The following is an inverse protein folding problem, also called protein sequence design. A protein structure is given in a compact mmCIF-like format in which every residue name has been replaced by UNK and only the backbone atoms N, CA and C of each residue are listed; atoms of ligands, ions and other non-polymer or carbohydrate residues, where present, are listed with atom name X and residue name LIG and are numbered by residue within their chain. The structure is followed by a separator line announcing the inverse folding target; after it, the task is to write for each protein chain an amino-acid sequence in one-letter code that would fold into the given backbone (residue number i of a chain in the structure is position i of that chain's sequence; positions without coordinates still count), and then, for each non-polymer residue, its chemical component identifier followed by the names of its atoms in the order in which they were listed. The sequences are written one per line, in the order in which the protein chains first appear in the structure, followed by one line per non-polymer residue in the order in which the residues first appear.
data_IF_487618742591
#
_entry.id   IF_487618742591
#
_cell.length_a   1.000
_cell.length_b   1.000
_cell.length_c   1.000
_cell.angle_alpha   90.00
_cell.angle_beta   90.00
_cell.angle_gamma   90.00
#
_symmetry.space_group_name_H-M   'P 1'
#
loop_
_entity.id
_entity.type
_entity.pdbx_description
1 polymer ?
#
# COMPACT_ATOMS: atom_id res chain seq x y z
N UNK A 1 -0.09 18.56 16.77
CA UNK A 1 0.26 17.70 17.96
C UNK A 1 1.05 17.41 17.87
N UNK A 2 1.71 17.40 19.23
CA UNK A 2 3.47 16.14 19.46
C UNK A 2 2.71 15.20 19.86
N UNK A 3 3.79 14.19 19.48
CA UNK A 3 3.57 13.01 19.52
C UNK A 3 4.39 12.99 21.21
N UNK A 4 3.12 12.35 22.07
CA UNK A 4 4.23 11.63 23.59
C UNK A 4 4.26 10.11 23.48
N UNK A 5 5.80 9.76 23.93
CA UNK A 5 5.54 8.32 24.37
C UNK A 5 6.05 8.06 25.76
N UNK A 6 5.78 7.38 26.55
CA UNK A 6 5.89 7.16 28.52
C UNK A 6 6.08 5.92 28.03
N UNK A 7 7.63 5.82 28.75
CA UNK A 7 8.08 4.33 29.06
C UNK A 7 8.11 4.22 30.80
N UNK A 8 7.78 2.95 31.72
CA UNK A 8 8.17 3.01 32.65
C UNK A 8 8.64 1.64 32.92
N UNK A 9 9.67 1.53 33.05
CA UNK A 9 10.68 0.44 33.71
C UNK A 9 9.88 0.07 35.14
N UNK A 10 9.74 -1.72 35.41
CA UNK A 10 9.69 -2.35 36.87
C UNK A 10 10.32 -3.76 36.53
N UNK A 11 10.38 -4.60 37.72
CA UNK A 11 10.93 -5.93 37.78
C UNK A 11 10.12 -6.29 37.99
N UNK A 12 9.64 -8.08 37.50
CA UNK A 12 8.92 -9.02 38.00
C UNK A 12 9.63 -9.67 39.21
N UNK A 13 8.66 -9.72 40.07
CA UNK A 13 8.70 -9.72 41.32
C UNK A 13 9.39 -11.30 41.48
N UNK A 14 8.86 -12.21 40.37
CA UNK A 14 8.95 -13.69 40.45
C UNK A 14 10.28 -14.10 39.29
N UNK A 15 11.01 -13.28 38.98
CA UNK A 15 11.93 -13.40 37.88
C UNK A 15 13.10 -11.96 38.32
N UNK A 16 14.17 -11.86 38.99
CA UNK A 16 14.83 -10.68 39.12
C UNK A 16 15.57 -9.87 37.94
N UNK A 17 15.77 -11.09 37.24
CA UNK A 17 16.82 -10.56 36.09
C UNK A 17 15.93 -10.41 34.50
N UNK A 18 14.32 -10.60 34.87
CA UNK A 18 13.11 -10.07 33.69
C UNK A 18 13.04 -8.76 34.07
N UNK A 19 12.71 -7.56 33.29
CA UNK A 19 12.51 -6.02 33.60
C UNK A 19 10.80 -6.58 32.33
N UNK A 20 10.06 -5.82 33.18
CA UNK A 20 8.89 -4.85 32.15
C UNK A 20 9.01 -3.23 31.87
N UNK A 21 8.68 -3.41 30.72
CA UNK A 21 8.84 -2.01 30.54
C UNK A 21 6.83 -1.79 30.36
N UNK A 22 6.25 -0.73 30.40
CA UNK A 22 5.34 -0.42 30.18
C UNK A 22 5.24 0.92 29.55
N UNK A 23 4.54 0.12 27.76
CA UNK A 23 5.03 1.69 27.18
C UNK A 23 3.10 2.26 26.79
N UNK A 24 3.29 3.77 26.98
CA UNK A 24 2.14 4.30 26.48
C UNK A 24 2.60 5.29 25.58
N UNK A 25 1.05 5.63 24.51
CA UNK A 25 0.99 6.47 23.40
C UNK A 25 1.73 6.25 22.25
N UNK A 26 2.78 6.77 21.73
CA UNK A 26 2.84 6.62 19.88
C UNK A 26 4.30 6.52 19.61
N UNK A 27 5.16 5.64 18.90
CA UNK A 27 6.06 5.24 18.64
C UNK A 27 6.41 5.62 17.05
N UNK A 28 6.82 7.06 16.89
CA UNK A 28 6.72 7.73 15.46
C UNK A 28 7.95 8.33 15.13
N UNK A 29 8.54 8.91 14.25
CA UNK A 29 9.57 9.49 13.92
C UNK A 29 9.95 10.64 14.76
N UNK A 30 9.21 11.30 15.79
CA UNK A 30 9.12 12.00 16.82
C UNK A 30 9.62 11.91 18.20
N UNK A 31 9.57 9.98 18.46
CA UNK A 31 8.93 9.52 19.90
C UNK A 31 10.29 8.04 19.82
N UNK A 32 10.74 8.02 18.45
CA UNK A 32 11.73 6.64 18.08
C UNK A 32 12.81 6.84 18.74
N UNK A 33 13.74 7.85 18.53
CA UNK A 33 15.03 8.13 19.29
C UNK A 33 14.68 8.04 20.82
N UNK A 34 13.50 8.16 21.69
CA UNK A 34 13.61 8.24 22.69
C UNK A 34 12.99 7.00 23.42
N UNK A 35 12.59 6.17 22.18
CA UNK A 35 12.64 4.70 22.29
C UNK A 35 13.36 3.77 22.67
N UNK A 36 14.32 4.04 21.40
CA UNK A 36 15.81 3.29 21.53
C UNK A 36 16.60 3.79 22.18
N UNK A 37 16.98 4.78 23.08
CA UNK A 37 17.57 5.27 24.26
C UNK A 37 16.98 4.61 25.42
N UNK A 38 15.72 4.81 26.13
CA UNK A 38 15.37 4.03 26.88
C UNK A 38 16.01 2.53 27.10
N UNK A 39 15.48 1.72 25.66
CA UNK A 39 16.26 -0.06 25.37
C UNK A 39 17.54 0.43 25.87
N UNK A 40 18.56 0.90 25.07
CA UNK A 40 19.38 1.06 25.03
C UNK A 40 20.30 1.35 26.35
N UNK A 41 19.55 1.72 27.57
CA UNK A 41 19.82 2.72 28.75
C UNK A 41 19.72 1.24 29.43
N UNK A 42 18.34 0.53 29.18
CA UNK A 42 18.69 -1.15 29.58
C UNK A 42 19.34 -1.85 29.51
N UNK A 43 19.66 -2.53 28.15
CA UNK A 43 20.66 -3.21 27.93
C UNK A 43 22.40 -2.67 28.59
N UNK A 44 22.53 -1.36 28.34
CA UNK A 44 23.77 -0.74 29.67
C UNK A 44 23.97 -1.29 30.94
N UNK A 45 22.36 -1.19 31.23
CA UNK A 45 22.36 -1.99 32.90
C UNK A 45 22.68 -3.14 33.08
N UNK A 46 22.70 -4.30 31.97
CA UNK A 46 22.98 -5.43 32.23
C UNK A 46 21.81 -6.78 31.92
N UNK A 47 20.43 -5.86 31.31
CA UNK A 47 18.96 -6.16 31.34
C UNK A 47 19.41 -6.91 30.01
N UNK A 48 18.95 -8.22 30.05
CA UNK A 48 18.96 -8.78 28.80
C UNK A 48 18.18 -10.31 28.74
N UNK A 49 16.71 -9.84 29.74
CA UNK A 49 15.63 -10.67 29.29
C UNK A 49 14.41 -9.45 29.91
N UNK A 50 13.50 -8.97 29.04
CA UNK A 50 12.41 -7.82 28.20
C UNK A 50 11.25 -8.10 28.31
N UNK A 51 10.18 -7.52 28.75
CA UNK A 51 9.25 -7.35 28.48
C UNK A 51 8.32 -6.21 28.25
N UNK A 52 7.82 -5.95 26.86
CA UNK A 52 6.78 -4.88 26.37
C UNK A 52 6.02 -5.00 26.39
N UNK A 53 5.28 -4.54 27.68
CA UNK A 53 3.86 -4.56 27.78
C UNK A 53 3.23 -2.84 26.87
N UNK A 54 3.15 -3.43 25.43
CA UNK A 54 2.10 -2.54 24.63
C UNK A 54 0.76 -1.85 24.62
N UNK A 55 -0.17 -2.25 25.32
CA UNK A 55 -1.19 -2.32 25.63
C UNK A 55 -1.67 -0.51 25.51
N UNK A 56 -0.57 0.00 26.25
CA UNK A 56 -0.91 1.83 25.83
C UNK A 56 -0.44 2.45 24.86
N UNK A 57 0.29 1.39 23.51
CA UNK A 57 0.68 1.85 22.34
C UNK A 57 -1.07 2.32 21.49
N UNK A 58 -1.03 3.61 21.01
CA UNK A 58 -2.15 3.87 20.13
C UNK A 58 -1.39 3.97 18.49
N UNK A 59 -0.28 3.83 18.09
CA UNK A 59 0.36 4.33 17.10
C UNK A 59 1.67 3.73 16.94
N UNK A 60 1.99 2.91 15.87
CA UNK A 60 3.56 2.72 15.73
C UNK A 60 3.95 2.81 14.03
N UNK A 61 4.91 3.52 13.56
CA UNK A 61 5.65 3.50 12.18
C UNK A 61 6.02 2.27 11.52
N UNK A 62 6.70 2.73 10.42
CA UNK A 62 7.50 1.81 9.90
C UNK A 62 8.78 2.06 11.03
N UNK A 63 9.77 2.95 11.17
CA UNK A 63 10.73 2.94 12.11
C UNK A 63 10.60 2.50 13.13
N UNK A 64 9.56 2.69 14.18
CA UNK A 64 9.43 1.73 15.02
C UNK A 64 9.20 0.77 15.61
N UNK A 65 8.94 0.28 14.31
CA UNK A 65 8.12 -1.36 14.47
C UNK A 65 9.94 -1.78 13.77
N UNK A 66 10.54 -1.38 12.89
CA UNK A 66 11.98 -1.52 12.54
C UNK A 66 12.79 -1.49 13.66
N UNK A 67 12.47 -0.70 14.82
CA UNK A 67 13.31 -0.23 15.92
C UNK A 67 12.89 -1.49 17.12
N UNK A 68 11.44 -1.53 16.99
CA UNK A 68 11.46 -3.27 17.89
C UNK A 68 12.24 -4.41 17.29
N UNK A 69 12.10 -4.76 15.74
CA UNK A 69 12.58 -5.84 15.38
C UNK A 69 14.44 -6.11 15.57
N UNK A 70 14.94 -5.00 15.65
CA UNK A 70 16.19 -4.30 15.71
C UNK A 70 16.69 -5.05 17.01
N UNK A 71 15.54 -4.40 17.91
CA UNK A 71 15.76 -4.73 19.42
C UNK A 71 15.80 -6.60 20.02
N UNK A 72 14.61 -6.89 19.24
CA UNK A 72 13.94 -8.37 19.40
C UNK A 72 15.27 -9.22 19.19
N UNK A 73 15.95 -9.01 18.04
CA UNK A 73 17.14 -9.75 17.46
C UNK A 73 18.42 -9.68 18.32
N UNK A 74 18.63 -8.33 18.64
CA UNK A 74 19.58 -7.72 19.54
C UNK A 74 19.20 -8.74 21.03
N UNK A 75 18.68 -8.31 21.34
CA UNK A 75 18.10 -9.32 23.10
C UNK A 75 18.57 -10.65 22.42
N UNK A 76 17.77 -11.57 21.54
CA UNK A 76 18.17 -13.01 21.49
C UNK A 76 19.64 -12.86 21.06
N UNK A 77 20.42 -12.48 20.48
CA UNK A 77 21.87 -12.67 19.95
C UNK A 77 22.19 -12.51 21.25
N UNK A 78 21.98 -11.60 22.36
CA UNK A 78 23.06 -11.59 24.10
C UNK A 78 22.63 -12.89 24.48
N UNK A 79 21.67 -14.23 24.19
CA UNK A 79 21.80 -15.00 25.25
C UNK A 79 20.64 -14.85 25.51
N UNK A 80 19.55 -13.96 25.62
CA UNK A 80 18.63 -13.52 26.15
C UNK A 80 16.81 -13.46 25.55
N UNK A 81 16.02 -12.03 25.85
CA UNK A 81 14.89 -11.94 25.03
C UNK A 81 14.00 -11.00 25.25
N UNK A 82 13.33 -11.13 24.03
CA UNK A 82 12.41 -9.86 24.19
C UNK A 82 11.00 -10.24 23.83
N UNK A 83 10.02 -9.84 25.00
CA UNK A 83 8.11 -10.44 24.46
C UNK A 83 7.38 -8.97 24.31
N UNK A 84 6.60 -9.35 23.76
CA UNK A 84 5.83 -8.48 23.34
C UNK A 84 4.35 -8.79 24.20
N UNK A 85 3.94 -8.25 25.12
CA UNK A 85 3.13 -8.32 25.48
C UNK A 85 1.48 -7.52 25.58
N UNK A 86 0.44 -7.82 25.44
CA UNK A 86 -0.82 -7.32 25.17
C UNK A 86 -0.97 -6.23 23.66
N UNK A 87 -0.49 -7.42 22.57
CA UNK A 87 -0.21 -6.40 21.67
C UNK A 87 -1.77 -5.97 21.08
N UNK A 88 -1.78 -4.85 21.15
CA UNK A 88 -3.08 -4.65 20.47
C UNK A 88 -3.37 -4.59 18.98
N UNK A 89 -4.61 -5.27 18.35
CA UNK A 89 -4.68 -5.72 17.75
C UNK A 89 -4.51 -5.15 15.87
N UNK A 90 -4.40 -3.94 16.06
CA UNK A 90 -3.96 -2.90 14.82
C UNK A 90 -2.58 -3.11 14.81
N UNK A 91 -1.74 -3.20 16.13
CA UNK A 91 -0.41 -3.76 16.49
C UNK A 91 -0.16 -5.00 15.36
N UNK A 92 -1.38 -6.10 15.55
CA UNK A 92 -0.47 -7.50 15.59
C UNK A 92 -1.36 -7.66 14.57
N UNK A 93 -1.95 -7.17 13.02
CA UNK A 93 -2.66 -6.94 11.69
C UNK A 93 -1.32 -6.24 10.91
N UNK A 94 -0.69 -5.73 11.90
CA UNK A 94 0.61 -4.62 11.37
C UNK A 94 1.84 -5.47 11.23
N UNK A 95 1.98 -6.34 12.27
CA UNK A 95 3.16 -7.14 12.16
C UNK A 95 3.08 -8.58 11.43
N UNK A 96 1.73 -9.07 11.77
CA UNK A 96 1.13 -10.10 10.38
C UNK A 96 1.63 -9.66 9.33
N UNK A 97 1.34 -8.70 8.23
CA UNK A 97 1.01 -8.50 6.88
C UNK A 97 2.39 -7.94 6.57
N UNK A 98 3.23 -7.90 7.64
CA UNK A 98 4.75 -7.48 7.33
C UNK A 98 5.93 -8.75 7.26
N UNK A 99 5.06 -9.72 8.01
CA UNK A 99 5.61 -10.69 7.78
C UNK A 99 6.73 -10.83 9.60
N UNK A 100 6.65 -9.71 10.20
CA UNK A 100 7.40 -9.82 11.50
C UNK A 100 7.30 -10.82 12.33
N UNK A 101 6.20 -11.16 12.62
CA UNK A 101 5.61 -12.36 13.53
C UNK A 101 7.11 -12.93 14.10
N UNK A 102 8.04 -13.79 13.27
CA UNK A 102 8.91 -14.88 13.50
C UNK A 102 10.05 -13.70 14.40
N UNK A 103 10.23 -12.55 14.58
CA UNK A 103 10.90 -11.67 15.46
C UNK A 103 10.44 -11.31 16.80
N UNK A 104 8.97 -11.72 16.87
CA UNK A 104 8.22 -11.52 17.99
C UNK A 104 7.59 -12.16 18.68
N UNK A 105 8.28 -12.99 19.69
CA UNK A 105 7.55 -13.38 20.95
C UNK A 105 6.12 -12.70 21.57
N UNK A 106 5.27 -12.90 20.87
CA UNK A 106 4.16 -12.17 21.64
C UNK A 106 3.10 -13.06 22.46
N UNK A 107 2.38 -12.51 23.29
CA UNK A 107 1.81 -13.02 24.73
C UNK A 107 1.08 -12.26 25.13
N UNK A 108 0.09 -12.88 25.85
CA UNK A 108 -1.71 -11.80 26.24
C UNK A 108 -1.41 -11.28 28.26
N UNK A 109 -0.45 -12.70 28.85
CA UNK A 109 -0.68 -12.29 30.19
C UNK A 109 1.36 -12.50 30.28
N UNK A 110 1.54 -12.16 31.91
CA UNK A 110 2.99 -11.74 32.07
C UNK A 110 3.06 -13.20 32.25
N UNK A 111 2.70 -14.32 32.56
CA UNK A 111 3.10 -15.96 33.17
C UNK A 111 3.12 -16.29 31.60
N UNK A 112 3.05 -16.04 30.68
CA UNK A 112 3.42 -16.52 29.22
C UNK A 112 4.58 -15.50 28.66
N UNK A 113 4.41 -14.54 29.24
CA UNK A 113 5.90 -13.41 28.86
C UNK A 113 7.20 -14.31 29.92
N UNK A 114 7.25 -14.92 30.81
CA UNK A 114 8.05 -15.34 31.70
C UNK A 114 8.05 -16.56 31.41
N UNK A 115 7.33 -17.65 30.91
CA UNK A 115 7.67 -18.66 30.28
C UNK A 115 8.37 -18.82 29.17
N UNK A 116 8.06 -17.77 28.17
CA UNK A 116 8.71 -17.61 26.80
C UNK A 116 10.27 -17.06 27.10
N UNK A 117 10.82 -16.78 28.13
CA UNK A 117 11.93 -16.06 28.45
C UNK A 117 12.75 -17.15 29.03
N UNK A 118 12.18 -18.73 29.88
CA UNK A 118 12.78 -19.45 30.09
C UNK A 118 12.43 -19.98 31.85
N UNK A 119 11.58 -18.63 32.37
CA UNK A 119 10.92 -19.17 33.40
C UNK A 119 9.80 -19.90 33.57
N UNK A 120 9.84 -20.93 33.83
CA UNK A 120 8.72 -22.17 34.17
C UNK A 120 7.88 -21.89 35.48
N UNK A 121 6.90 -21.28 35.31
CA UNK A 121 5.65 -20.67 36.22
C UNK A 121 4.85 -22.26 36.57
N UNK A 122 5.12 -23.03 37.95
CA UNK A 122 4.60 -23.95 38.19
C UNK A 122 3.22 -24.20 38.12
N UNK A 123 2.26 -25.32 37.53
CA UNK A 123 1.07 -25.14 36.97
C UNK A 123 0.34 -25.14 37.96
N UNK A 124 -1.10 -24.01 38.10
CA UNK A 124 -1.94 -23.90 38.29
C UNK A 124 -3.14 -23.99 37.32
N UNK A 125 -4.24 -24.50 36.99
CA UNK A 125 -5.32 -24.71 36.03
C UNK A 125 -5.66 -23.48 35.15
N UNK A 126 -5.52 -23.47 34.34
CA UNK A 126 -6.88 -22.26 33.42
C UNK A 126 -8.49 -22.63 33.77
N UNK A 127 -9.08 -21.17 33.59
CA UNK A 127 -10.70 -21.56 33.84
C UNK A 127 -10.77 -22.33 33.04
N UNK A 128 -11.72 -23.46 33.68
CA UNK A 128 -12.49 -24.14 32.82
C UNK A 128 -13.87 -23.76 32.22
N UNK A 129 -13.62 -24.28 31.08
CA UNK A 129 -15.44 -23.97 30.51
C UNK A 129 -16.39 -24.73 31.34
N UNK A 130 -17.43 -24.06 32.13
CA UNK A 130 -18.53 -24.97 32.10
C UNK A 130 -19.64 -25.13 31.44
N UNK A 131 -19.53 -26.49 31.26
CA UNK A 131 -20.85 -27.69 31.00
C UNK A 131 -21.93 -26.91 30.61
N UNK A 132 -22.58 -26.96 29.33
CA UNK A 132 -24.25 -27.17 29.16
C UNK A 132 -24.62 -28.57 29.03
N UNK A 133 -26.10 -28.73 29.62
CA UNK A 133 -26.30 -30.06 30.10
C UNK A 133 -27.15 -30.54 28.85
N UNK A 134 -26.48 -31.75 27.98
CA UNK A 134 -27.05 -33.53 27.60
C UNK A 134 -28.63 -33.15 27.72
N UNK A 135 -29.13 -33.90 26.47
CA UNK A 135 -29.85 -34.84 26.54
C UNK A 135 -29.89 -35.83 25.37
N UNK A 136 -29.26 -36.93 24.93
CA UNK A 136 -30.06 -38.45 24.53
C UNK A 136 -29.92 -38.75 22.60
N UNK A 137 -29.10 -38.78 22.38
CA UNK A 137 -29.24 -40.38 21.45
C UNK A 137 -30.24 -40.96 20.57
N UNK A 138 -30.18 -41.97 19.59
CA UNK A 138 -28.83 -42.68 18.69
C UNK A 138 -30.33 -42.67 17.50
N UNK A 139 -28.82 -43.29 16.48
CA UNK A 139 -28.52 -44.39 16.06
C UNK A 139 -27.99 -44.78 14.50
N UNK A 140 -27.23 -45.56 14.61
CA UNK A 140 -26.25 -46.13 13.12
C UNK A 140 -25.71 -45.48 11.86
N UNK A 141 -24.75 -45.62 11.52
CA UNK A 141 -24.57 -47.06 10.61
C UNK A 141 -24.61 -46.57 9.13
N UNK A 142 -24.07 -46.67 8.03
CA UNK A 142 -22.98 -47.54 7.83
C UNK A 142 -21.76 -46.95 6.62
N UNK A 143 -20.46 -47.40 6.42
CA UNK A 143 -19.61 -47.28 5.94
C UNK A 143 -19.58 -47.52 4.48
N UNK A 144 -19.42 -47.17 3.27
CA UNK A 144 -18.89 -47.63 2.14
C UNK A 144 -17.60 -46.88 1.06
N UNK A 145 -17.12 -47.64 0.50
CA UNK A 145 -15.58 -47.28 0.32
C UNK A 145 -15.66 -47.48 -2.02
N UNK A 146 -14.74 -47.05 -2.40
CA UNK A 146 -14.45 -47.05 -3.86
C UNK A 146 -15.23 -47.97 -5.29
N UNK A 147 -15.33 -47.77 -6.06
CA UNK A 147 -13.99 -47.90 -6.93
C UNK A 147 -13.55 -46.73 -7.96
N UNK A 148 -12.34 -46.84 -8.70
CA UNK A 148 -11.66 -46.16 -9.87
C UNK A 148 -12.35 -46.46 -10.95
N UNK A 149 -12.01 -45.89 -12.06
CA UNK A 149 -11.92 -46.18 -13.61
C UNK A 149 -11.01 -45.33 -14.83
N UNK A 150 -10.01 -45.98 -15.56
CA UNK A 150 -9.63 -45.17 -15.97
C UNK A 150 -10.11 -45.23 -17.68
N UNK A 151 -9.66 -44.25 -18.25
CA UNK A 151 -9.66 -44.30 -19.90
C UNK A 151 -8.14 -43.82 -20.18
N UNK A 152 -7.80 -44.08 -21.24
CA UNK A 152 -6.60 -43.47 -22.44
C UNK A 152 -6.80 -43.89 -23.68
N UNK A 153 -5.44 -43.08 -24.74
CA UNK A 153 -4.98 -42.95 -25.77
C UNK A 153 -5.59 -41.81 -26.60
N UNK A 154 -5.10 -41.62 -27.62
CA UNK A 154 -4.64 -41.16 -28.97
C UNK A 154 -5.29 -39.70 -29.33
N UNK A 155 -3.83 -39.62 -30.11
CA UNK A 155 -3.96 -38.55 -31.44
C UNK A 155 -3.97 -39.19 -32.38
N UNK A 156 -3.93 -39.04 -34.26
CA UNK A 156 -2.63 -39.15 -35.17
C UNK A 156 -2.57 -37.63 -36.10
N UNK A 157 -2.63 -37.37 -36.84
CA UNK A 157 -1.55 -36.53 -37.14
C UNK A 157 -2.17 -35.71 -39.14
N UNK A 158 -1.39 -34.76 -39.77
CA UNK A 158 -1.53 -34.24 -40.72
C UNK A 158 -2.22 -32.96 -40.89
N UNK A 159 -1.82 -31.97 -41.62
CA UNK A 159 -0.75 -31.49 -42.67
C UNK A 159 -1.60 -31.28 -43.77
N UNK A 160 -0.91 -30.13 -44.11
CA UNK A 160 -0.29 -29.42 -45.39
C UNK A 160 -0.36 -27.59 -45.98
N UNK A 161 0.12 -27.86 -46.84
CA UNK A 161 0.07 -26.38 -48.05
C UNK A 161 0.69 -25.05 -47.42
N UNK A 162 0.86 -23.72 -48.36
CA UNK A 162 0.94 -22.50 -48.07
C UNK A 162 0.12 -22.05 -49.62
N UNK A 163 0.21 -20.58 -49.85
CA UNK A 163 1.48 -19.97 -50.64
C UNK A 163 2.03 -18.30 -50.29
N UNK A 164 2.99 -18.21 -51.17
CA UNK A 164 3.59 -17.02 -51.36
C UNK A 164 2.30 -15.48 -51.78
N UNK A 165 3.67 -14.31 -51.64
CA UNK A 165 2.85 -13.16 -51.80
C UNK A 165 4.00 -12.08 -51.38
N UNK A 166 4.59 -11.54 -52.58
CA UNK A 166 5.39 -10.36 -52.53
C UNK A 166 5.49 -8.56 -52.17
N UNK A 167 6.38 -7.63 -51.58
CA UNK A 167 6.18 -6.71 -51.67
C UNK A 167 6.25 -5.59 -52.67
N UNK A 168 5.93 -4.15 -51.90
CA UNK A 168 6.54 -2.90 -52.17
C UNK A 168 6.01 -2.18 -50.99
N UNK A 169 6.88 -0.94 -50.67
CA UNK A 169 8.32 -0.57 -50.74
C UNK A 169 8.42 0.36 -49.25
N UNK A 170 9.39 1.31 -49.01
CA UNK A 170 10.33 2.38 -48.69
C UNK A 170 10.52 3.93 -49.32
N UNK A 171 10.11 4.56 -48.86
CA UNK A 171 10.65 5.87 -48.96
C UNK A 171 10.58 7.11 -48.07
N UNK A 172 11.23 8.23 -47.86
CA UNK A 172 11.48 9.82 -47.15
C UNK A 172 12.10 10.60 -48.58
N UNK A 173 12.34 11.79 -47.93
CA UNK A 173 12.23 12.80 -47.22
C UNK A 173 11.27 13.70 -47.37
N UNK A 174 12.08 15.38 -46.53
CA UNK A 174 11.57 16.59 -46.18
C UNK A 174 12.08 17.78 -47.22
N UNK A 175 11.71 18.97 -46.34
CA UNK A 175 11.14 19.92 -46.21
C UNK A 175 11.22 20.96 -46.83
N UNK A 176 11.37 22.37 -46.89
CA UNK A 176 10.75 23.26 -45.55
C UNK A 176 10.19 24.55 -46.10
N UNK A 177 10.07 25.75 -45.37
CA UNK A 177 9.83 26.83 -45.31
C UNK A 177 7.94 27.28 -45.22
N UNK A 178 7.66 28.80 -44.49
CA UNK A 178 8.66 30.17 -44.25
C UNK A 178 7.32 31.18 -43.68
N UNK A 179 7.61 32.23 -42.85
CA UNK A 179 6.82 33.41 -41.97
C UNK A 179 7.50 34.52 -42.65
N UNK A 180 7.06 35.98 -41.48
CA UNK A 180 5.42 36.31 -40.78
C UNK A 180 4.75 37.48 -41.53
N UNK A 181 5.01 38.72 -41.30
CA UNK A 181 4.96 39.76 -39.97
C UNK A 181 3.85 40.62 -39.92
N UNK A 182 3.48 41.17 -38.79
CA UNK A 182 3.05 42.59 -38.61
C UNK A 182 1.45 42.77 -38.78
N UNK A 183 0.57 44.42 -38.49
CA UNK A 183 1.23 45.06 -36.54
C UNK A 183 0.02 45.84 -36.99
N UNK A 184 -0.40 46.77 -35.96
CA UNK A 184 -1.68 47.39 -35.12
C UNK A 184 -2.30 48.38 -35.32
N UNK A 185 -3.07 49.08 -35.47
CA UNK A 185 -2.67 50.21 -34.18
C UNK A 185 -4.34 50.21 -33.35
N UNK A 186 -4.18 51.39 -31.70
CA UNK A 186 -5.24 52.07 -31.18
C UNK A 186 -6.35 51.60 -30.51
N UNK A 187 -6.67 52.57 -29.48
CA UNK A 187 -7.32 52.78 -28.22
C UNK A 187 -7.58 53.70 -27.81
N UNK A 188 -8.63 54.03 -27.55
CA UNK A 188 -9.37 54.82 -26.56
C UNK A 188 -10.29 54.84 -25.13
N UNK A 189 -10.24 55.72 -24.40
CA UNK A 189 -11.48 56.07 -23.15
C UNK A 189 -11.36 55.01 -21.90
N UNK A 190 -11.28 55.81 -20.61
CA UNK A 190 -11.57 55.25 -19.23
C UNK A 190 -12.87 56.13 -18.59
N UNK A 191 -13.64 55.56 -18.14
CA UNK A 191 -14.80 56.14 -17.36
C UNK A 191 -14.60 54.97 -16.22
N UNK A 192 -14.64 55.32 -15.33
CA UNK A 192 -14.58 55.17 -13.97
C UNK A 192 -15.61 54.51 -13.16
N UNK A 193 -16.09 53.35 -12.63
CA UNK A 193 -17.18 52.84 -11.84
C UNK A 193 -16.02 52.20 -10.07
N UNK A 194 -16.58 52.83 -9.17
CA UNK A 194 -15.78 51.90 -8.17
C UNK A 194 -15.80 50.59 -8.23
N UNK A 195 -14.46 49.86 -7.42
CA UNK A 195 -14.21 48.39 -7.78
C UNK A 195 -15.07 47.62 -6.69
N UNK A 196 -16.27 47.09 -7.36
CA UNK A 196 -16.88 45.52 -6.79
C UNK A 196 -15.39 44.86 -7.00
N UNK A 197 -15.47 44.21 -5.52
CA UNK A 197 -13.88 43.66 -5.49
C UNK A 197 -14.43 41.90 -6.85
N UNK A 198 -13.48 42.03 -7.53
CA UNK A 198 -13.62 40.92 -8.91
C UNK A 198 -13.75 39.32 -8.01
N UNK A 199 -15.14 38.93 -8.70
CA UNK A 199 -15.58 37.86 -8.28
C UNK A 199 -14.55 36.13 -8.71
N UNK A 200 -14.08 36.19 -8.33
CA UNK A 200 -13.24 34.53 -8.31
C UNK A 200 -14.06 33.81 -9.50
N UNK A 201 -13.79 33.51 -10.32
CA UNK A 201 -14.89 32.69 -11.26
C UNK A 201 -14.73 31.37 -10.60
N UNK A 202 -15.78 30.94 -10.04
CA UNK A 202 -15.59 29.54 -10.09
C UNK A 202 -15.28 28.64 -10.60
N UNK A 203 -14.39 27.37 -10.36
CA UNK A 203 -13.59 26.49 -11.12
C UNK A 203 -14.26 25.53 -11.74
N UNK A 204 -13.85 25.61 -13.29
CA UNK A 204 -15.02 25.02 -14.48
C UNK A 204 -14.71 23.46 -13.96
N UNK A 205 -14.90 22.52 -12.59
CA UNK A 205 -15.29 21.57 -12.41
C UNK A 205 -16.55 20.70 -12.60
N UNK A 206 -16.74 20.20 -13.79
CA UNK A 206 -18.35 19.35 -14.17
C UNK A 206 -18.50 18.74 -13.14
N UNK A 207 -18.12 18.40 -11.71
CA UNK A 207 -18.17 17.49 -10.90
C UNK A 207 -19.44 18.12 -9.44
N UNK A 208 -20.90 17.41 -9.22
CA UNK A 208 -21.83 18.05 -8.34
C UNK A 208 -20.44 18.10 -7.13
N UNK A 209 -20.85 19.64 -6.32
CA UNK A 209 -20.51 19.56 -4.95
C UNK A 209 -21.19 18.20 -3.97
N UNK A 210 -20.43 17.60 -3.58
CA UNK A 210 -20.82 16.70 -2.83
C UNK A 210 -21.02 16.49 -1.34
N UNK A 211 -20.92 18.02 -0.64
CA UNK A 211 -21.54 19.04 0.46
C UNK A 211 -21.27 20.58 0.22
N UNK A 212 -21.98 21.18 1.06
CA UNK A 212 -22.06 22.87 0.96
C UNK A 212 -22.28 22.92 2.42
N UNK A 213 -21.44 23.64 2.87
CA UNK A 213 -20.99 24.36 4.57
C UNK A 213 -21.63 25.61 4.66
N UNK A 214 -22.64 26.52 4.90
CA UNK A 214 -22.63 27.75 5.71
C UNK A 214 -21.65 28.63 5.90
N UNK A 215 -21.79 29.94 5.16
CA UNK A 215 -20.97 30.73 6.10
C UNK A 215 -20.17 30.61 7.01
N UNK A 216 -18.98 30.75 7.46
CA UNK A 216 -18.58 31.28 8.46
C UNK A 216 -18.67 32.24 8.96
N UNK A 217 -18.54 32.62 10.45
CA UNK A 217 -18.79 34.03 10.85
C UNK A 217 -17.58 35.23 10.33
N UNK A 218 -16.49 34.73 9.93
CA UNK A 218 -15.20 35.45 9.60
C UNK A 218 -14.26 34.63 8.73
N UNK A 219 -13.03 35.49 8.69
CA UNK A 219 -12.04 34.64 8.30
C UNK A 219 -10.56 34.82 8.68
N UNK A 220 -9.77 34.08 8.92
CA UNK A 220 -9.69 32.89 8.82
C UNK A 220 -10.38 31.78 9.20
N UNK A 221 -10.98 31.18 8.47
CA UNK A 221 -12.17 29.75 9.24
C UNK A 221 -11.52 28.49 9.00
N UNK A 222 -11.52 27.59 10.11
CA UNK A 222 -11.09 26.07 10.24
C UNK A 222 -12.41 25.49 10.18
N UNK A 223 -11.98 24.21 9.02
CA UNK A 223 -13.29 23.52 9.23
C UNK A 223 -12.85 21.82 8.63
N UNK A 224 -13.82 21.14 9.57
CA UNK A 224 -13.69 19.73 8.90
C UNK A 224 -13.58 19.54 7.34
N UNK A 225 -12.71 19.08 6.23
CA UNK A 225 -13.40 18.47 5.51
C UNK A 225 -14.07 17.13 5.24
N UNK A 226 -15.28 17.76 4.33
CA UNK A 226 -16.03 16.50 4.34
C UNK A 226 -16.05 15.46 3.66
N UNK A 227 -14.49 15.18 2.92
CA UNK A 227 -14.56 13.83 2.26
C UNK A 227 -13.24 13.43 3.39
N UNK A 228 -12.98 13.67 4.34
CA UNK A 228 -11.71 13.01 5.20
C UNK A 228 -11.94 13.37 6.70
N UNK A 229 -12.53 14.55 7.52
CA UNK A 229 -12.69 14.99 8.54
C UNK A 229 -11.17 15.49 9.33
N UNK A 230 -10.39 16.25 8.32
CA UNK A 230 -8.70 16.86 8.48
C UNK A 230 -9.50 17.95 8.66
N UNK A 231 -8.93 18.66 9.63
CA UNK A 231 -9.55 20.34 9.37
C UNK A 231 -8.38 21.04 8.37
N UNK A 232 -9.31 22.49 7.82
CA UNK A 232 -8.81 23.11 6.74
C UNK A 232 -8.66 24.68 7.05
N UNK A 233 -7.94 24.84 6.81
CA UNK A 233 -8.09 26.55 6.85
C UNK A 233 -7.76 27.17 5.78
N UNK A 234 -9.46 28.10 5.41
CA UNK A 234 -9.57 28.88 4.36
C UNK A 234 -9.36 30.40 5.07
N UNK A 235 -8.58 31.40 4.65
CA UNK A 235 -8.30 32.28 4.57
C UNK A 235 -9.29 33.41 4.06
N UNK A 236 -10.38 33.29 3.33
CA UNK A 236 -11.50 34.05 2.52
C UNK A 236 -11.86 33.49 1.30
N UNK A 237 -12.62 34.10 0.59
CA UNK A 237 -13.04 33.34 -0.82
C UNK A 237 -11.99 32.39 -1.74
N UNK A 238 -12.12 31.99 -2.04
CA UNK A 238 -11.13 31.42 -3.12
C UNK A 238 -10.96 29.88 -3.31
N UNK A 239 -10.27 29.51 -4.08
CA UNK A 239 -10.07 27.73 -4.25
C UNK A 239 -8.79 27.14 -3.12
N UNK A 240 -9.19 26.24 -2.70
CA UNK A 240 -8.72 25.79 -1.33
C UNK A 240 -8.44 24.02 -1.99
N UNK A 241 -6.98 23.92 -1.27
CA UNK A 241 -6.92 22.00 -1.00
C UNK A 241 -6.72 21.25 0.14
N UNK A 242 -7.52 20.42 0.64
CA UNK A 242 -7.67 19.38 1.59
C UNK A 242 -6.28 18.83 1.52
N UNK A 243 -5.16 19.12 2.29
CA UNK A 243 -3.84 18.36 2.58
C UNK A 243 -3.88 16.91 2.85
N UNK A 244 -4.35 16.05 3.50
CA UNK A 244 -4.56 15.19 3.70
C UNK A 244 -5.56 13.89 2.54
N UNK A 245 -6.77 14.69 1.89
CA UNK A 245 -7.26 13.97 1.10
C UNK A 245 -6.70 14.44 -0.45
N UNK A 246 -6.94 15.43 -0.87
CA UNK A 246 -6.61 16.13 -2.17
C UNK A 246 -7.83 17.20 -2.31
N UNK A 247 -8.81 16.72 -1.96
CA UNK A 247 -10.25 17.47 -2.23
C UNK A 247 -10.26 19.03 -2.44
N UNK A 248 -10.55 19.31 -3.38
CA UNK A 248 -10.93 20.82 -3.52
C UNK A 248 -12.04 21.08 -3.23
N UNK A 249 -11.95 22.54 -2.24
CA UNK A 249 -12.98 23.25 -1.42
C UNK A 249 -12.68 24.48 -2.17
N UNK A 250 -14.03 25.24 -2.30
CA UNK A 250 -14.16 26.49 -3.10
C UNK A 250 -15.03 27.20 -2.08
N UNK A 251 -14.36 28.75 -1.47
CA UNK A 251 -15.43 29.46 -0.72
C UNK A 251 -15.73 30.24 -1.71
N UNK A 252 -17.06 30.99 -2.01
CA UNK A 252 -17.94 31.71 -2.50
C UNK A 252 -17.71 33.30 -2.01
N UNK A 253 -17.87 33.92 -3.04
CA UNK A 253 -18.23 35.52 -2.04
C UNK A 253 -18.72 36.00 -1.03
N UNK A 254 -19.92 35.16 -0.86
CA UNK A 254 -20.62 35.23 0.40
C UNK A 254 -20.79 34.09 1.74
N UNK A 255 -19.37 33.47 1.92
CA UNK A 255 -18.82 32.58 2.43
C UNK A 255 -19.01 31.03 2.36
N UNK A 256 -20.08 30.78 1.14
CA UNK A 256 -20.81 29.55 1.29
C UNK A 256 -19.42 28.49 1.37
N UNK A 257 -19.31 27.02 1.91
CA UNK A 257 -17.97 26.49 1.45
C UNK A 257 -18.41 25.22 0.28
N UNK A 258 -18.40 24.57 -1.09
CA UNK A 258 -18.13 23.65 -0.88
C UNK A 258 -17.30 22.69 -1.45
N UNK A 259 -17.22 21.37 -1.37
CA UNK A 259 -16.73 20.29 -1.49
C UNK A 259 -16.73 19.73 -2.25
N UNK A 260 -15.97 19.66 -3.49
CA UNK A 260 -15.81 18.87 -4.41
C UNK A 260 -14.66 17.54 -4.12
N UNK A 261 -15.11 16.74 -3.47
CA UNK A 261 -14.27 15.72 -3.07
C UNK A 261 -13.80 14.81 -4.07
N UNK A 262 -12.22 14.90 -4.49
CA UNK A 262 -11.80 14.15 -4.90
C UNK A 262 -11.78 12.71 -4.77
N UNK A 263 -12.28 11.77 -5.18
CA UNK A 263 -12.51 10.30 -5.03
C UNK A 263 -10.88 9.75 -5.78
N UNK A 264 -9.99 10.11 -5.40
CA UNK A 264 -9.33 9.36 -5.35
C UNK A 264 -8.97 8.04 -5.38
N UNK A 265 -8.43 6.63 -6.37
CA UNK A 265 -8.99 5.45 -6.95
C UNK A 265 -7.64 5.16 -5.58
N UNK A 266 -8.71 3.88 -4.62
CA UNK A 266 -7.78 3.20 -3.39
C UNK A 266 -6.85 2.30 -4.33
N UNK A 267 -5.61 1.92 -4.41
CA UNK A 267 -4.81 1.28 -4.66
C UNK A 267 -5.22 -0.42 -4.00
N UNK A 268 -5.43 -1.54 -5.04
CA UNK A 268 -4.55 -2.86 -4.39
C UNK A 268 -3.53 -3.05 -4.47
N UNK A 269 -2.91 -2.37 -3.28
CA UNK A 269 -1.40 -3.23 -3.32
C UNK A 269 -1.24 -4.98 -2.57
N UNK A 270 -0.51 -5.34 -3.60
CA UNK A 270 -0.03 -7.17 -3.38
C UNK A 270 2.02 -6.88 -3.32
N UNK A 271 2.35 -7.72 -2.26
CA UNK A 271 3.39 -8.00 -1.78
C UNK A 271 3.35 -9.48 -2.56
N UNK A 272 4.46 -9.76 -3.53
CA UNK A 272 4.42 -11.10 -4.27
C UNK A 272 6.06 -11.60 -4.17
N UNK A 273 6.06 -12.90 -4.50
CA UNK A 273 7.59 -13.79 -4.44
C UNK A 273 7.39 -13.93 -6.29
N UNK A 274 8.62 -13.76 -6.44
CA UNK A 274 9.26 -14.03 -8.08
C UNK A 274 9.45 -15.51 -8.75
N UNK A 275 8.33 -16.22 -8.17
CA UNK A 275 7.85 -17.15 -8.89
C UNK A 275 7.08 -17.65 -9.61
N UNK A 276 6.77 -18.96 -10.25
CA UNK A 276 5.47 -19.43 -10.84
C UNK A 276 4.22 -19.11 -10.67
N UNK A 277 4.25 -19.74 -9.21
CA UNK A 277 2.46 -19.33 -8.86
C UNK A 277 2.20 -18.11 -8.23
N UNK A 278 3.24 -17.45 -8.24
CA UNK A 278 2.76 -15.72 -8.17
C UNK A 278 2.46 -14.70 -9.16
N UNK A 279 3.23 -15.32 -10.14
CA UNK A 279 3.06 -14.81 -11.42
C UNK A 279 1.76 -15.33 -11.75
N UNK A 280 1.08 -16.62 -12.21
CA UNK A 280 -0.37 -17.11 -12.64
C UNK A 280 -0.94 -16.70 -12.00
N UNK A 281 -0.76 -16.10 -10.32
CA UNK A 281 -2.04 -15.78 -9.37
C UNK A 281 -2.11 -13.74 -9.90
N UNK A 282 -1.05 -13.28 -10.09
CA UNK A 282 -1.00 -12.35 -9.92
C UNK A 282 -1.37 -11.79 -11.70
N UNK A 283 -1.25 -13.02 -12.90
CA UNK A 283 -2.25 -12.81 -13.96
C UNK A 283 -3.32 -12.71 -13.97
N UNK A 284 -3.89 -14.04 -12.76
CA UNK A 284 -5.57 -14.07 -13.05
C UNK A 284 -6.06 -12.91 -12.26
N UNK A 285 -5.62 -12.50 -11.34
CA UNK A 285 -5.65 -11.30 -10.72
C UNK A 285 -5.93 -9.85 -11.37
N UNK A 286 -5.44 -9.35 -12.25
CA UNK A 286 -4.70 -8.10 -12.86
C UNK A 286 -5.97 -9.07 -13.89
N UNK A 287 -5.99 -9.62 -14.93
CA UNK A 287 -6.86 -10.16 -15.60
C UNK A 287 -8.71 -9.58 -15.45
N UNK A 288 -9.04 -10.09 -13.90
CA UNK A 288 -10.28 -10.33 -13.42
C UNK A 288 -10.60 -8.56 -12.51
N UNK A 289 -9.63 -8.07 -12.41
CA UNK A 289 -9.87 -6.38 -12.56
C UNK A 289 -9.67 -5.51 -13.64
N UNK A 290 -9.84 -6.35 -14.99
CA UNK A 290 -9.55 -5.71 -15.93
C UNK A 290 -11.07 -5.63 -16.43
N UNK A 291 -11.70 -6.90 -16.42
CA UNK A 291 -12.97 -7.34 -16.41
C UNK A 291 -14.08 -6.38 -15.93
N UNK A 292 -13.64 -6.27 -14.66
CA UNK A 292 -14.50 -5.87 -13.73
C UNK A 292 -14.30 -4.47 -13.40
N UNK A 293 -13.12 -3.58 -14.16
CA UNK A 293 -13.34 -2.40 -14.69
C UNK A 293 -13.83 -1.56 -16.21
N UNK A 294 -14.10 -2.66 -16.72
CA UNK A 294 -15.01 -2.49 -18.21
C UNK A 294 -14.18 -2.66 -19.47
N UNK A 295 -13.60 -3.28 -19.16
CA UNK A 295 -12.35 -3.65 -20.47
C UNK A 295 -12.60 -4.95 -21.26
N UNK A 296 -12.59 -4.90 -22.98
CA UNK A 296 -13.30 -6.08 -23.21
C UNK A 296 -12.23 -6.86 -23.11
N UNK A 297 -12.81 -8.47 -23.40
CA UNK A 297 -11.87 -9.38 -23.60
C UNK A 297 -10.55 -9.40 -23.68
N UNK A 298 -10.36 -9.02 -25.30
CA UNK A 298 -9.04 -8.90 -25.68
C UNK A 298 -8.01 -7.72 -25.07
N UNK A 299 -8.52 -6.88 -24.60
CA UNK A 299 -7.97 -5.74 -24.08
C UNK A 299 -7.25 -6.76 -22.86
N UNK A 300 -8.64 -7.34 -21.77
CA UNK A 300 -8.04 -8.00 -20.40
C UNK A 300 -6.76 -8.82 -20.89
N UNK A 301 -6.97 -9.51 -21.84
CA UNK A 301 -5.99 -10.67 -22.62
C UNK A 301 -4.72 -9.99 -22.55
N UNK A 302 -4.88 -9.03 -23.56
CA UNK A 302 -3.33 -8.24 -23.65
C UNK A 302 -2.74 -7.66 -21.67
N UNK A 303 -3.34 -6.99 -21.19
CA UNK A 303 -3.09 -6.69 -20.19
C UNK A 303 -2.73 -8.04 -18.79
N UNK A 304 -3.59 -9.41 -19.22
CA UNK A 304 -3.11 -10.33 -18.96
C UNK A 304 -1.42 -11.21 -19.31
N UNK A 305 -1.41 -10.74 -20.13
CA UNK A 305 0.18 -11.36 -21.00
C UNK A 305 0.96 -10.23 -20.87
N UNK A 306 1.22 -8.77 -20.20
CA UNK A 306 1.80 -7.88 -20.11
C UNK A 306 2.54 -7.91 -18.07
N UNK A 307 1.51 -8.10 -17.56
CA UNK A 307 1.11 -8.46 -16.31
C UNK A 307 2.22 -9.44 -16.32
N UNK A 308 2.64 -10.72 -16.46
CA UNK A 308 3.29 -11.73 -16.77
C UNK A 308 4.49 -11.65 -17.47
N UNK A 309 4.89 -10.83 -18.77
CA UNK A 309 6.10 -10.17 -18.97
C UNK A 309 6.68 -9.71 -18.24
N UNK A 310 5.76 -8.54 -17.26
CA UNK A 310 6.46 -7.83 -16.56
C UNK A 310 7.48 -8.13 -15.20
N UNK A 311 6.63 -9.66 -14.76
CA UNK A 311 6.58 -10.44 -14.01
C UNK A 311 7.85 -10.82 -13.88
N UNK A 312 8.06 -11.75 -15.26
CA UNK A 312 9.09 -12.81 -16.05
C UNK A 312 10.18 -12.21 -16.10
N UNK A 313 10.54 -10.45 -16.72
CA UNK A 313 11.21 -10.23 -16.37
C UNK A 313 11.89 -9.68 -15.55
N UNK A 314 11.10 -9.40 -14.35
CA UNK A 314 12.00 -8.70 -12.96
C UNK A 314 12.43 -10.05 -12.16
N UNK A 315 12.08 -11.19 -12.84
CA UNK A 315 12.13 -13.22 -11.52
C UNK A 315 13.83 -12.66 -13.05
N UNK A 316 14.08 -12.93 -14.27
CA UNK A 316 15.04 -13.52 -14.87
C UNK A 316 15.80 -12.57 -15.37
N UNK A 317 15.67 -11.06 -15.04
CA UNK A 317 16.64 -10.20 -15.78
C UNK A 317 16.84 -9.15 -14.16
N UNK A 318 15.95 -8.81 -13.31
CA UNK A 318 16.32 -7.92 -11.88
C UNK A 318 16.95 -8.58 -11.02
N UNK A 319 16.60 -9.78 -11.11
CA UNK A 319 17.13 -11.11 -10.35
C UNK A 319 17.11 -12.20 -10.30
N UNK A 320 18.18 -11.78 -11.43
CA UNK A 320 18.84 -12.99 -12.24
C UNK A 320 18.26 -14.83 -12.01
N UNK A 321 16.62 -14.99 -11.79
CA UNK A 321 16.54 -16.09 -11.79
C UNK A 321 16.67 -16.73 -10.37
N UNK A 322 16.98 -15.62 -8.84
CA UNK A 322 16.90 -15.76 -7.70
C UNK A 322 15.64 -15.82 -7.29
N UNK A 323 15.06 -15.98 -6.31
CA UNK A 323 13.49 -16.18 -5.48
C UNK A 323 14.43 -14.26 -4.69
N UNK A 324 13.46 -13.44 -4.85
CA UNK A 324 13.15 -12.28 -3.96
C UNK A 324 11.41 -11.88 -4.16
N UNK A 325 11.59 -10.79 -3.38
CA UNK A 325 10.13 -10.12 -3.61
C UNK A 325 9.73 -8.81 -4.55
N UNK A 326 8.90 -8.52 -4.85
CA UNK A 326 8.27 -7.35 -5.33
C UNK A 326 6.69 -6.93 -5.02
N UNK A 327 6.80 -5.47 -4.86
CA UNK A 327 5.56 -5.22 -4.54
C UNK A 327 4.83 -4.78 -5.93
N UNK A 328 2.95 -4.86 -6.06
CA UNK A 328 2.82 -4.86 -7.18
C UNK A 328 1.35 -3.73 -6.34
N UNK A 329 1.34 -2.42 -7.51
CA UNK A 329 -0.22 -1.32 -7.04
C UNK A 329 -1.34 -1.77 -8.12
N UNK A 330 -2.59 -2.40 -8.20
CA UNK A 330 -3.12 -1.70 -9.29
C UNK A 330 -4.51 -0.95 -8.94
N UNK A 331 -4.86 0.10 -9.84
CA UNK A 331 -5.35 1.37 -9.31
C UNK A 331 -6.07 1.48 -10.68
N UNK A 332 -7.52 1.09 -10.26
CA UNK A 332 -9.14 1.35 -10.95
C UNK A 332 -9.14 3.06 -11.01
N UNK A 333 -8.71 3.94 -12.16
CA UNK A 333 -9.35 4.81 -12.52
C UNK A 333 -9.92 5.22 -13.55
N UNK A 334 -11.06 6.86 -13.05
CA UNK A 334 -11.91 6.69 -13.83
C UNK A 334 -11.69 6.89 -15.59
N UNK A 335 -10.64 6.90 -15.45
CA UNK A 335 -9.95 6.82 -17.31
C UNK A 335 -9.37 5.69 -17.94
N UNK A 336 -9.06 4.36 -16.89
CA UNK A 336 -8.29 3.36 -16.80
C UNK A 336 -8.18 2.73 -16.13
N UNK A 337 -6.86 2.02 -16.04
CA UNK A 337 -6.48 1.06 -15.40
C UNK A 337 -4.52 1.16 -15.38
N UNK A 338 -3.96 1.79 -13.94
CA UNK A 338 -2.63 1.70 -14.24
C UNK A 338 -2.78 0.61 -13.07
N UNK A 339 -0.90 0.20 -13.51
CA UNK A 339 -0.61 -1.11 -12.88
C UNK A 339 0.75 -0.24 -12.39
N UNK A 340 1.38 -0.96 -11.28
CA UNK A 340 2.37 -0.37 -11.07
C UNK A 340 3.25 -1.79 -10.06
N UNK A 341 4.65 -1.72 -10.62
CA UNK A 341 5.29 -2.68 -9.81
C UNK A 341 6.64 -2.07 -9.72
N UNK A 342 7.21 -2.55 -7.96
CA UNK A 342 8.14 -1.78 -7.41
C UNK A 342 9.27 -2.74 -7.30
N UNK A 343 10.57 -2.85 -7.75
CA UNK A 343 11.73 -4.30 -7.20
C UNK A 343 12.50 -2.98 -6.52
N UNK A 344 13.63 -3.87 -5.65
CA UNK A 344 14.78 -3.70 -5.05
C UNK A 344 15.94 -4.02 -5.60
N UNK A 345 16.03 -4.66 -6.63
CA UNK A 345 16.72 -5.39 -7.36
C UNK A 345 17.91 -4.52 -8.23
N UNK A 346 18.55 -5.34 -9.15
CA UNK A 346 19.25 -4.74 -10.66
C UNK A 346 18.75 -4.01 -11.29
N UNK A 347 19.19 -2.26 -11.61
CA UNK A 347 18.41 -1.40 -12.53
C UNK A 347 18.71 -2.10 -14.18
N UNK A 348 17.21 -2.54 -14.58
CA UNK A 348 16.40 -2.36 -16.16
C UNK A 348 17.50 -0.87 -16.71
N UNK A 349 18.02 -1.11 -17.80
CA UNK A 349 18.26 0.37 -19.30
C UNK A 349 16.90 0.86 -19.27
N UNK A 350 17.10 2.12 -19.38
CA UNK A 350 15.77 3.05 -19.32
C UNK A 350 15.79 3.40 -20.56
N UNK A 351 16.73 2.79 -21.77
CA UNK A 351 16.87 3.45 -22.75
C UNK A 351 15.73 2.69 -23.89
N UNK A 352 15.56 1.34 -23.45
CA UNK A 352 15.19 0.28 -24.31
C UNK A 352 13.66 -0.63 -23.66
N UNK A 353 13.02 0.39 -23.40
CA UNK A 353 11.67 -0.28 -22.82
C UNK A 353 11.01 -1.66 -23.81
N UNK A 354 10.97 -1.31 -25.42
CA UNK A 354 10.54 -1.85 -26.30
C UNK A 354 11.26 -3.04 -26.37
N UNK A 355 12.53 -3.07 -25.97
CA UNK A 355 13.31 -4.69 -26.26
C UNK A 355 13.44 -5.30 -25.36
N UNK A 356 12.64 -5.01 -24.09
CA UNK A 356 12.54 -5.80 -23.05
C UNK A 356 11.38 -6.21 -22.55
N UNK A 357 10.59 -5.56 -23.19
CA UNK A 357 9.06 -5.79 -23.07
C UNK A 357 8.46 -5.48 -24.26
N UNK A 358 8.54 -5.95 -25.35
CA UNK A 358 7.84 -6.42 -26.45
C UNK A 358 6.33 -6.04 -26.49
N UNK A 359 5.56 -6.95 -25.98
CA UNK A 359 4.26 -7.47 -25.30
C UNK A 359 3.42 -6.19 -24.57
N UNK A 360 4.06 -5.66 -23.53
CA UNK A 360 3.69 -4.68 -22.68
C UNK A 360 3.80 -3.21 -23.37
N UNK A 361 4.92 -2.77 -23.85
CA UNK A 361 5.04 -1.41 -24.69
C UNK A 361 4.42 -1.50 -26.06
N UNK A 362 3.57 -2.54 -26.50
CA UNK A 362 2.29 -2.00 -27.23
C UNK A 362 1.04 -2.78 -26.93
N UNK A 363 0.60 -3.48 -25.52
CA UNK A 363 -0.76 -3.39 -25.03
C UNK A 363 -0.75 -2.17 -24.23
N UNK A 364 -0.03 -1.48 -23.74
CA UNK A 364 -0.46 0.33 -23.21
C UNK A 364 -0.28 1.07 -23.34
N UNK A 365 -0.95 2.67 -23.84
CA UNK A 365 -0.91 3.31 -23.86
C UNK A 365 0.33 3.86 -23.17
N UNK A 366 0.70 4.05 -21.88
CA UNK A 366 1.69 4.78 -21.35
C UNK A 366 2.37 3.56 -20.40
N UNK A 367 3.73 3.28 -20.96
CA UNK A 367 4.80 2.45 -20.38
C UNK A 367 6.32 3.16 -20.14
N UNK A 368 6.26 3.17 -18.71
CA UNK A 368 7.26 4.01 -18.35
C UNK A 368 7.95 2.81 -17.14
N UNK A 369 9.40 3.03 -17.41
CA UNK A 369 10.38 2.64 -16.41
C UNK A 369 11.24 3.56 -15.64
N UNK A 370 11.41 3.63 -14.44
CA UNK A 370 12.33 4.65 -13.43
C UNK A 370 12.87 3.91 -12.97
N UNK A 371 14.09 4.63 -12.09
CA UNK A 371 14.50 4.49 -10.88
C UNK A 371 14.16 4.29 -9.80
N UNK A 372 14.06 3.06 -8.74
CA UNK A 372 13.03 3.10 -7.60
C UNK A 372 14.14 4.33 -6.75
N UNK A 373 13.69 4.71 -5.75
CA UNK A 373 14.57 5.95 -4.72
C UNK A 373 15.41 4.77 -3.71
N UNK A 374 15.18 3.78 -3.73
CA UNK A 374 15.62 3.19 -2.70
C UNK A 374 16.90 1.77 -3.36
N UNK A 375 17.01 2.06 -4.68
CA UNK A 375 17.50 0.43 -5.33
C UNK A 375 16.45 0.01 -5.95
N UNK A 376 16.65 -0.83 -6.87
CA UNK A 376 15.81 -1.31 -8.33
C UNK A 376 14.97 -0.64 -9.05
N UNK A 377 13.46 -0.56 -9.66
CA UNK A 377 13.34 -0.31 -10.22
C UNK A 377 11.61 -0.15 -10.64
N UNK A 378 10.88 1.00 -11.12
CA UNK A 378 9.39 1.36 -11.18
C UNK A 378 8.95 1.38 -12.04
N UNK A 379 8.27 0.55 -12.64
CA UNK A 379 7.74 0.26 -14.10
C UNK A 379 5.94 0.54 -13.85
N UNK A 380 5.94 1.59 -14.80
CA UNK A 380 4.51 1.61 -14.77
C UNK A 380 3.64 1.69 -16.03
N UNK A 381 2.54 1.12 -15.94
CA UNK A 381 1.73 0.64 -17.80
C UNK A 381 0.38 1.67 -17.24
N UNK A 382 -0.02 2.39 -17.84
CA UNK A 382 -1.12 3.12 -18.28
C UNK A 382 -2.32 2.27 -19.12
N UNK A 383 -3.43 1.25 -18.96
CA UNK A 383 -4.13 1.01 -20.10
C UNK A 383 -5.39 2.18 -19.96
N UNK A 384 -6.15 2.89 -21.01
CA UNK A 384 -7.32 3.81 -20.92
C UNK A 384 -8.55 2.79 -21.54
N UNK A 385 -9.50 3.18 -20.90
CA UNK A 385 -10.54 2.51 -21.57
C UNK A 385 -11.29 3.38 -22.35
#
# INVERSE_FOLDING_TARGET
MMSELKVRFSRFATAKDVFLAELSGSIDASTVDKFQEELQKARKQGVSRLVLDVAGIKYVNSTGLGSLVKFADTFRSAGGGLVLLKVPPKMKIVIEMLGLHEFFDMCNTSREALAKLGYGVAQAPAPVDTEAPTVVKPVSSAASAVPVASAELAAPVEEAAAPSGAPPKVAKPSPPQAAPPKAPPVAPAVTKKPPTAPAVPAPKVSLPAKSRVAAPRGYPAILACASCGVDVEIGGAGSYKCPRCGSLIYADGAGNINFYGVKKPIPLQLVLVTDGLSTEALKRFVGAVAEQAGFDVATANAIKSATEEVANVIFSTVYKNNENTYSVLVINEPQGLTIKFADHGEKLPQDAPRKLFPQSSLAFEEFEITGHPRGGNLIRLFKKK
#
